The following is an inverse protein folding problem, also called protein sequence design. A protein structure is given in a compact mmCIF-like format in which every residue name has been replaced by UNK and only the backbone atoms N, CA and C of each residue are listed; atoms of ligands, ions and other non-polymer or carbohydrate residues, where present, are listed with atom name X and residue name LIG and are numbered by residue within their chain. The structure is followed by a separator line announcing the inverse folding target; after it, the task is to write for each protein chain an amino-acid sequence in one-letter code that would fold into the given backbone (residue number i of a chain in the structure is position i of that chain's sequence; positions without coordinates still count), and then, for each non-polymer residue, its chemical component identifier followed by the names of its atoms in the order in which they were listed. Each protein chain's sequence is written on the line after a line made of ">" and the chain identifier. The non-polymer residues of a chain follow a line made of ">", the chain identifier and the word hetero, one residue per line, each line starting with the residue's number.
data_IF_848057866188
#
_entry.id   IF_848057866188
#
_cell.length_a   1.000
_cell.length_b   1.000
_cell.length_c   1.000
_cell.angle_alpha   90.00
_cell.angle_beta   90.00
_cell.angle_gamma   90.00
#
_symmetry.space_group_name_H-M   'P 1'
#
loop_
_entity.id
_entity.type
_entity.pdbx_description
1 polymer ?
#
# COMPACT_ATOMS: atom_id res chain seq x y z
N UNK A 1 17.03 11.81 8.53
CA UNK A 1 15.76 12.42 7.93
C UNK A 1 15.73 10.55 6.77
N UNK A 2 14.37 10.47 6.21
CA UNK A 2 13.80 9.40 5.72
C UNK A 2 13.85 10.01 4.13
N UNK A 3 14.86 9.42 3.27
CA UNK A 3 15.54 10.07 2.03
C UNK A 3 14.68 8.77 1.14
N UNK A 4 14.80 7.58 1.18
CA UNK A 4 14.17 6.64 0.50
C UNK A 4 12.84 5.32 1.11
N UNK A 5 11.88 5.30 0.35
CA UNK A 5 10.68 4.63 0.62
C UNK A 5 11.07 3.09 -0.67
N UNK A 6 11.16 2.14 0.10
CA UNK A 6 10.67 1.19 -0.82
C UNK A 6 9.36 0.67 -0.92
N UNK A 7 8.65 0.50 -2.15
CA UNK A 7 7.36 0.11 -1.78
C UNK A 7 6.90 -1.02 -3.04
N UNK A 8 6.37 -2.10 -1.94
CA UNK A 8 5.54 -2.81 -2.84
C UNK A 8 4.75 -3.39 -2.44
N UNK A 9 3.38 -4.16 -3.46
CA UNK A 9 2.05 -4.58 -2.93
C UNK A 9 1.72 -5.66 -3.98
N UNK A 10 0.75 -6.56 -3.24
CA UNK A 10 0.50 -7.37 -3.89
C UNK A 10 1.36 -8.80 -4.42
N UNK A 11 1.84 -9.37 -2.77
CA UNK A 11 3.04 -10.29 -2.74
C UNK A 11 1.93 -11.20 -3.13
N UNK A 12 0.93 -11.65 -2.53
CA UNK A 12 -0.02 -12.89 -2.87
C UNK A 12 0.51 -14.37 -2.28
N UNK A 13 1.60 -13.94 -0.83
CA UNK A 13 2.15 -15.00 -0.21
C UNK A 13 3.44 -15.32 -0.87
N UNK A 14 3.02 -14.94 -1.56
CA UNK A 14 4.83 -15.08 -3.11
C UNK A 14 5.93 -14.43 -2.46
N UNK A 15 5.83 -13.61 -1.11
CA UNK A 15 7.18 -12.44 -0.67
C UNK A 15 8.49 -13.39 0.18
N UNK A 16 8.64 -14.64 0.03
CA UNK A 16 9.73 -15.44 -0.01
C UNK A 16 10.53 -15.41 -1.09
N UNK A 17 9.95 -15.03 -2.13
CA UNK A 17 10.88 -15.08 -3.75
C UNK A 17 11.50 -13.75 -4.11
N UNK A 18 11.22 -12.68 -3.26
CA UNK A 18 11.94 -11.39 -3.13
C UNK A 18 13.01 -11.41 -2.28
N UNK A 19 13.94 -11.68 -2.97
CA UNK A 19 15.61 -12.07 -2.52
C UNK A 19 16.65 -10.23 -2.78
N UNK A 20 17.40 -9.94 -2.21
CA UNK A 20 18.01 -8.66 -2.31
C UNK A 20 17.28 -7.59 -2.86
N UNK A 21 16.66 -7.44 -1.88
CA UNK A 21 15.46 -6.19 -1.91
C UNK A 21 16.36 -4.94 -1.80
N UNK A 22 15.83 -3.58 -2.30
CA UNK A 22 17.27 -2.45 -2.22
C UNK A 22 17.09 -2.00 -0.61
N UNK A 23 18.61 -1.38 -0.49
CA UNK A 23 18.11 -0.33 0.66
C UNK A 23 17.32 0.53 0.50
N UNK A 24 16.81 1.04 1.71
CA UNK A 24 16.03 1.94 1.83
C UNK A 24 15.32 2.12 3.69
N UNK A 25 14.67 3.61 3.86
CA UNK A 25 14.75 3.73 4.88
C UNK A 25 13.17 3.55 5.78
N UNK A 26 12.86 3.55 4.62
CA UNK A 26 11.32 2.59 4.29
C UNK A 26 10.72 1.65 4.29
N UNK A 27 10.47 0.70 4.12
CA UNK A 27 9.53 -0.36 3.04
C UNK A 27 8.34 -0.02 4.09
N UNK A 28 7.59 -0.18 2.69
CA UNK A 28 5.81 -0.02 2.12
C UNK A 28 5.38 -0.98 1.84
N UNK A 29 4.62 -2.04 2.10
CA UNK A 29 3.39 -2.80 1.72
C UNK A 29 2.16 -2.33 1.01
N UNK A 30 1.76 -2.06 0.35
CA UNK A 30 0.23 -1.39 0.46
C UNK A 30 -1.03 -2.69 -0.13
N UNK A 31 -1.12 -3.24 0.88
CA UNK A 31 -1.91 -4.74 0.21
C UNK A 31 -1.57 -5.57 -0.16
N UNK A 32 -2.73 -6.95 0.08
CA UNK A 32 -2.60 -8.30 -0.79
C UNK A 32 -1.45 -8.83 -0.39
N UNK A 33 -1.22 -9.02 0.51
CA UNK A 33 0.17 -10.02 1.18
C UNK A 33 -0.42 -11.54 0.98
N UNK A 34 -1.88 -11.83 1.24
CA UNK A 34 -2.30 -13.01 1.32
C UNK A 34 -2.87 -13.52 -0.26
N UNK A 35 -3.23 -14.62 -0.32
CA UNK A 35 -3.44 -14.88 -1.70
C UNK A 35 -5.19 -15.34 -1.10
N UNK A 36 -5.43 -16.16 0.12
CA UNK A 36 -6.94 -16.87 0.66
C UNK A 36 -7.50 -16.03 1.60
N UNK A 37 -6.44 -15.07 1.95
CA UNK A 37 -6.96 -14.42 3.50
C UNK A 37 -7.10 -14.88 4.73
N UNK A 38 -6.08 -16.34 4.48
CA UNK A 38 -6.30 -17.10 6.09
C UNK A 38 -4.66 -16.67 7.34
N UNK A 39 -5.43 -17.08 8.24
CA UNK A 39 -4.18 -16.39 9.60
C UNK A 39 -2.79 -16.64 9.46
N UNK A 40 -2.80 -18.02 8.59
CA UNK A 40 -1.55 -19.20 8.35
C UNK A 40 -1.05 -18.12 7.30
N UNK A 41 -1.59 -17.12 6.31
CA UNK A 41 -0.68 -16.91 5.51
C UNK A 41 -0.27 -15.71 5.98
N UNK A 42 -0.93 -14.87 7.01
CA UNK A 42 -0.85 -13.42 7.21
C UNK A 42 0.25 -13.64 8.71
N UNK A 43 0.32 -15.10 9.48
CA UNK A 43 1.48 -15.49 10.28
C UNK A 43 2.74 -14.89 9.23
N UNK A 44 2.77 -15.83 7.92
CA UNK A 44 3.63 -16.36 7.12
C UNK A 44 4.27 -14.95 6.80
N UNK A 45 3.81 -14.15 6.44
CA UNK A 45 3.69 -13.04 5.94
C UNK A 45 4.44 -12.10 6.81
N UNK A 46 3.92 -11.96 8.32
CA UNK A 46 4.78 -10.92 9.14
C UNK A 46 5.74 -11.58 10.12
N UNK A 47 6.32 -13.01 9.67
CA UNK A 47 7.21 -13.53 10.18
C UNK A 47 8.35 -13.07 9.09
N UNK A 48 8.03 -13.17 8.04
CA UNK A 48 9.25 -12.82 6.99
C UNK A 48 9.61 -10.86 6.94
N UNK A 49 8.32 -10.08 7.06
CA UNK A 49 8.13 -9.06 7.22
C UNK A 49 8.70 -8.24 8.82
N UNK A 50 8.31 -8.93 9.54
CA UNK A 50 9.49 -8.43 10.85
C UNK A 50 10.99 -8.59 10.78
N UNK A 51 11.14 -9.36 10.06
CA UNK A 51 12.62 -10.20 9.85
C UNK A 51 13.52 -9.25 9.27
N UNK A 52 13.06 -8.51 8.04
CA UNK A 52 13.91 -7.58 7.48
C UNK A 52 14.41 -6.59 8.32
N UNK A 53 15.45 -5.90 7.81
CA UNK A 53 16.44 -5.10 8.18
C UNK A 53 16.44 -3.89 7.70
N UNK A 54 14.77 -3.37 7.41
CA UNK A 54 14.63 -1.73 7.60
C UNK A 54 14.18 -1.08 8.95
N UNK A 55 14.68 0.14 8.84
CA UNK A 55 14.36 1.07 10.09
C UNK A 55 12.66 1.68 10.80
N UNK A 56 12.41 1.58 9.89
CA UNK A 56 10.69 1.29 9.43
C UNK A 56 9.80 0.48 8.61
N UNK A 57 9.02 -0.13 8.85
CA UNK A 57 8.32 -0.87 7.88
C UNK A 57 6.31 -0.87 8.35
N UNK A 58 6.45 -0.41 7.49
CA UNK A 58 4.34 -0.03 7.26
C UNK A 58 3.92 -0.73 6.16
N UNK A 59 2.74 -1.74 6.72
CA UNK A 59 1.34 -2.52 5.74
C UNK A 59 0.45 -1.59 5.89
N UNK A 60 -0.59 -2.16 4.64
CA UNK A 60 -2.13 -2.19 5.29
C UNK A 60 -2.72 -3.40 4.66
N UNK A 61 -3.58 -3.74 4.73
CA UNK A 61 -4.20 -4.80 3.67
C UNK A 61 -5.00 -4.18 2.71
N UNK A 62 -5.01 -5.64 1.40
CA UNK A 62 -5.95 -5.60 0.44
C UNK A 62 -7.46 -6.61 0.22
N UNK A 63 -7.78 -6.36 -0.76
CA UNK A 63 -9.00 -7.39 -0.72
C UNK A 63 -8.80 -8.62 -0.49
N UNK A 64 -7.11 -9.19 -0.24
CA UNK A 64 -6.91 -11.09 -0.41
C UNK A 64 -6.77 -11.20 1.32
N UNK A 65 -6.67 -9.72 2.15
CA UNK A 65 -6.31 -10.10 3.49
C UNK A 65 -7.72 -10.03 4.59
N UNK A 66 -9.17 -10.87 3.84
CA UNK A 66 -9.55 -10.58 4.93
C UNK A 66 -10.01 -11.09 6.54
N UNK A 67 -9.20 -12.09 6.59
CA UNK A 67 -9.27 -12.51 7.57
C UNK A 67 -8.54 -11.27 9.26
N UNK A 68 -8.75 -10.42 8.64
CA UNK A 68 -8.00 -9.19 9.39
C UNK A 68 -8.82 -8.37 9.38
N UNK A 69 -10.06 -8.46 8.76
CA UNK A 69 -11.38 -7.39 8.67
C UNK A 69 -12.10 -7.82 9.99
N UNK A 70 -12.08 -5.67 10.72
CA UNK A 70 -11.88 -5.82 11.91
C UNK A 70 -11.31 -7.03 13.01
N UNK A 71 -9.77 -7.48 12.59
CA UNK A 71 -9.13 -7.57 13.53
C UNK A 71 -8.54 -6.93 14.19
N UNK A 72 -7.86 -7.32 15.33
CA UNK A 72 -6.77 -6.53 16.07
C UNK A 72 -5.49 -7.31 15.59
N UNK A 73 -4.23 -6.32 15.43
CA UNK A 73 -3.15 -6.88 15.29
C UNK A 73 -1.85 -6.65 16.05
N UNK A 74 -2.03 -7.65 17.38
CA UNK A 74 -0.79 -7.50 18.67
C UNK A 74 0.55 -7.66 18.31
N UNK A 75 1.32 -7.37 19.42
CA UNK A 75 2.59 -7.59 19.27
C UNK A 75 3.63 -7.71 18.14
N UNK A 76 3.82 -6.70 17.12
CA UNK A 76 4.18 -6.47 16.27
C UNK A 76 5.74 -5.56 16.71
N UNK A 77 6.87 -5.54 16.23
CA UNK A 77 8.00 -5.12 16.78
C UNK A 77 7.75 -3.65 16.32
N UNK A 78 8.49 -2.57 17.44
CA UNK A 78 8.11 -1.37 17.36
C UNK A 78 8.80 -0.84 16.02
N UNK A 79 8.96 -0.97 15.27
CA UNK A 79 9.26 -0.28 13.89
C UNK A 79 8.32 -1.28 12.72
N UNK A 80 7.34 -2.01 12.88
CA UNK A 80 6.86 -2.34 12.40
C UNK A 80 5.32 -2.29 12.49
N UNK A 81 4.62 -1.03 11.46
CA UNK A 81 3.12 -0.18 12.00
C UNK A 81 2.16 -0.86 10.70
N UNK A 82 1.37 -1.53 11.23
CA UNK A 82 -0.42 -1.67 10.50
C UNK A 82 -0.96 -0.10 10.38
N UNK A 83 -1.41 -0.10 9.44
CA UNK A 83 -2.39 1.24 9.10
C UNK A 83 -3.66 0.76 9.03
N UNK A 84 -4.63 1.04 9.54
CA UNK A 84 -6.23 0.25 9.18
C UNK A 84 -7.16 1.79 9.10
N UNK A 85 -7.18 2.64 8.38
CA UNK A 85 -7.71 3.97 8.32
C UNK A 85 -7.22 4.56 9.46
N UNK A 86 -5.65 5.00 9.60
CA UNK A 86 -5.06 5.42 10.36
C UNK A 86 -3.33 5.96 9.86
N UNK A 87 -2.66 6.82 10.70
CA UNK A 87 -1.84 7.45 10.44
C UNK A 87 -0.53 7.45 11.63
N UNK A 88 0.51 7.35 11.28
CA UNK A 88 1.94 7.62 12.12
C UNK A 88 2.84 8.52 11.40
N UNK A 89 3.63 9.77 12.62
CA UNK A 89 4.40 10.28 11.59
C UNK A 89 5.70 9.67 12.14
N UNK A 90 6.77 9.64 11.27
CA UNK A 90 7.96 8.91 10.88
C UNK A 90 8.94 9.94 10.97
N UNK A 91 9.94 10.70 11.59
CA UNK A 91 10.97 11.44 11.16
C UNK A 91 10.09 12.78 10.38
N UNK A 92 9.24 13.29 10.94
CA UNK A 92 8.59 14.59 10.13
C UNK A 92 7.84 14.00 8.98
N UNK A 93 7.44 12.82 8.78
CA UNK A 93 6.37 12.53 7.59
C UNK A 93 5.37 11.90 7.88
N UNK A 94 3.98 12.27 7.47
CA UNK A 94 2.82 11.70 8.10
C UNK A 94 2.48 10.70 7.00
N UNK A 95 2.15 9.71 7.24
CA UNK A 95 1.86 8.36 6.61
C UNK A 95 -0.26 8.38 6.62
N UNK A 96 -0.36 8.04 6.37
CA UNK A 96 -2.12 7.65 6.16
C UNK A 96 -2.44 6.59 5.70
N UNK A 97 -2.81 5.38 6.12
CA UNK A 97 -3.22 4.25 5.57
C UNK A 97 -4.58 3.97 5.31
N UNK A 98 -4.87 3.15 4.27
CA UNK A 98 -6.41 2.70 4.23
C UNK A 98 -6.51 1.69 3.76
N UNK A 99 -6.97 0.39 4.22
CA UNK A 99 -7.18 -0.76 3.68
C UNK A 99 -8.46 -0.52 2.24
N UNK A 100 -8.19 -2.16 1.81
CA UNK A 100 -9.17 -2.26 1.00
C UNK A 100 -10.47 -3.54 1.31
N UNK A 101 -10.97 -3.43 2.16
CA UNK A 101 -11.56 -4.86 2.51
C UNK A 101 -12.78 -4.83 1.53
N UNK A 102 -13.48 -6.16 0.85
CA UNK A 102 -14.62 -5.86 -0.08
C UNK A 102 -16.06 -5.52 0.79
N UNK A 103 -16.50 -5.75 2.32
CA UNK A 103 -17.06 -5.56 2.60
C UNK A 103 -17.36 -3.99 2.62
N UNK A 104 -16.16 -3.20 2.83
CA UNK A 104 -16.55 -1.75 2.94
C UNK A 104 -16.90 -1.02 1.82
N UNK A 105 -16.04 -1.97 0.61
CA UNK A 105 -16.25 -1.59 -0.48
C UNK A 105 -17.40 -1.68 -1.29
N UNK A 106 -19.12 -2.58 -1.14
CA UNK A 106 -19.46 -2.42 -1.55
C UNK A 106 -20.67 -2.02 -0.82
N UNK A 107 -20.17 -0.78 0.53
CA UNK A 107 -21.03 -0.37 1.12
C UNK A 107 -20.28 1.17 0.89
N UNK A 108 -21.17 2.57 1.24
CA UNK A 108 -20.40 3.22 1.31
C UNK A 108 -19.28 3.77 2.52
N UNK A 109 -18.36 2.56 3.51
CA UNK A 109 -17.88 3.20 4.07
C UNK A 109 -16.87 3.43 3.95
N UNK A 110 -16.06 2.67 2.67
CA UNK A 110 -15.40 2.90 1.63
C UNK A 110 -14.83 4.45 1.48
N UNK A 111 -15.81 4.99 1.01
CA UNK A 111 -16.29 6.69 0.36
C UNK A 111 -15.91 7.34 1.72
N UNK A 112 -16.45 6.92 2.90
CA UNK A 112 -16.50 7.49 4.40
C UNK A 112 -15.22 7.73 4.64
N UNK A 113 -14.17 6.06 5.01
CA UNK A 113 -12.92 6.30 4.64
C UNK A 113 -11.82 7.08 4.17
N UNK A 114 -12.18 7.86 2.96
CA UNK A 114 -11.43 8.56 2.17
C UNK A 114 -11.95 10.15 2.34
N UNK A 115 -12.97 10.38 2.34
CA UNK A 115 -13.61 11.67 3.28
C UNK A 115 -12.57 11.68 4.71
N UNK A 116 -12.17 10.97 5.17
CA UNK A 116 -11.33 11.33 6.62
C UNK A 116 -9.78 11.52 6.85
N UNK A 117 -9.16 10.88 5.14
CA UNK A 117 -7.99 11.28 5.15
C UNK A 117 -7.58 12.38 5.92
N UNK A 118 -6.56 12.76 6.44
CA UNK A 118 -6.14 14.02 7.17
C UNK A 118 -5.41 14.49 5.98
N UNK A 119 -5.67 16.33 6.22
CA UNK A 119 -5.09 17.39 4.73
C UNK A 119 -3.52 17.37 5.14
N UNK A 120 -2.84 16.64 6.36
CA UNK A 120 -1.41 16.92 6.50
C UNK A 120 -0.82 15.42 6.37
N UNK A 121 -1.30 14.69 5.50
CA UNK A 121 -0.98 13.64 4.82
C UNK A 121 0.28 13.89 4.07
N UNK A 122 1.46 13.40 4.48
CA UNK A 122 2.11 13.34 3.23
C UNK A 122 2.44 12.55 2.29
N UNK A 123 2.26 11.26 3.00
CA UNK A 123 2.08 9.80 2.40
C UNK A 123 0.93 9.14 2.45
N UNK A 124 0.08 9.29 1.35
CA UNK A 124 -1.10 8.26 1.61
C UNK A 124 -0.75 6.53 1.21
N UNK A 125 -1.21 6.05 1.42
CA UNK A 125 -1.08 4.07 1.41
C UNK A 125 -2.66 4.02 1.21
N UNK A 126 -3.18 3.53 0.06
CA UNK A 126 -4.36 2.99 0.07
C UNK A 126 -4.01 1.48 -1.03
N UNK A 127 -4.77 0.66 -0.67
CA UNK A 127 -4.48 -0.91 -1.86
C UNK A 127 -5.33 -0.34 -2.98
N UNK A 128 -6.66 0.23 -2.93
CA UNK A 128 -7.45 0.89 -4.22
C UNK A 128 -6.60 2.22 -5.08
N UNK A 129 -6.67 1.63 -6.31
CA UNK A 129 -5.94 2.73 -6.91
C UNK A 129 -6.75 3.94 -7.54
N UNK A 130 -6.79 5.48 -7.46
CA UNK A 130 -6.99 6.43 -7.99
C UNK A 130 -7.79 6.33 -9.39
N UNK A 131 -8.80 6.78 -9.67
CA UNK A 131 -9.10 6.84 -10.94
C UNK A 131 -8.06 7.65 -12.04
N UNK A 132 -8.21 6.66 -13.18
CA UNK A 132 -7.26 7.11 -13.89
C UNK A 132 -5.78 7.26 -13.91
N UNK A 133 -5.04 6.81 -12.97
CA UNK A 133 -3.73 6.60 -12.22
C UNK A 133 -3.38 5.46 -12.68
N UNK A 134 -3.19 4.86 -13.08
CA UNK A 134 -2.28 3.25 -13.33
C UNK A 134 -3.39 2.30 -12.88
N UNK A 135 -4.61 2.37 -13.38
CA UNK A 135 -5.64 1.80 -12.99
C UNK A 135 -6.28 1.14 -13.98
N UNK A 136 -5.87 0.93 -15.28
CA UNK A 136 -6.47 0.40 -16.44
C UNK A 136 -6.09 -0.94 -16.98
N UNK A 137 -6.94 -1.80 -16.80
CA UNK A 137 -6.82 -2.97 -16.94
C UNK A 137 -8.13 -3.75 -17.60
N UNK A 138 -7.95 -4.44 -18.36
CA UNK A 138 -9.08 -5.82 -19.10
C UNK A 138 -10.38 -4.36 -20.16
N UNK A 139 -9.53 -3.56 -20.16
CA UNK A 139 -10.45 -2.13 -21.20
C UNK A 139 -11.24 -1.29 -20.22
N UNK A 140 -11.25 -1.43 -18.88
CA UNK A 140 -11.61 -0.67 -17.80
C UNK A 140 -10.79 -0.15 -16.77
N UNK A 141 -11.40 1.33 -16.09
CA UNK A 141 -10.45 1.78 -15.10
C UNK A 141 -11.32 1.47 -13.83
N UNK A 142 -10.30 0.63 -12.90
CA UNK A 142 -10.63 -0.01 -11.47
C UNK A 142 -10.63 0.72 -10.39
N UNK A 143 -9.85 2.45 -10.56
CA UNK A 143 -9.74 3.16 -9.67
C UNK A 143 -11.03 4.01 -9.06
N UNK A 144 -11.02 4.60 -8.08
CA UNK A 144 -11.90 5.27 -7.26
C UNK A 144 -11.66 6.77 -7.93
N UNK A 145 -12.94 7.78 -8.21
CA UNK A 145 -12.56 8.85 -8.36
C UNK A 145 -13.73 9.33 -6.98
N UNK A 146 -13.74 9.49 -6.32
CA UNK A 146 -13.86 9.90 -5.01
C UNK A 146 -12.43 9.86 -4.27
N UNK A 147 -11.55 8.85 -4.15
CA UNK A 147 -10.34 9.22 -3.75
C UNK A 147 -9.48 10.23 -4.83
N UNK A 148 -9.48 9.55 -5.93
CA UNK A 148 -9.03 10.72 -6.73
C UNK A 148 -9.12 12.03 -6.28
N UNK A 149 -10.51 12.71 -6.33
CA UNK A 149 -10.68 13.86 -5.75
C UNK A 149 -10.42 14.10 -4.38
N UNK A 150 -10.45 13.13 -3.19
CA UNK A 150 -9.77 13.54 -1.88
C UNK A 150 -8.41 13.76 -1.93
N UNK A 151 -7.37 12.90 -3.28
CA UNK A 151 -6.45 12.93 -3.20
C UNK A 151 -5.50 14.63 -3.78
N UNK A 152 -6.61 15.34 -4.77
CA UNK A 152 -6.04 16.48 -5.26
C UNK A 152 -6.70 17.59 -4.29
N UNK A 153 -7.41 17.28 -3.30
CA UNK A 153 -7.52 17.74 -2.05
C UNK A 153 -6.36 17.85 -0.89
N UNK A 154 -5.90 16.50 -0.67
CA UNK A 154 -5.34 16.77 0.07
C UNK A 154 -3.86 16.67 -0.18
N UNK A 155 -3.38 16.85 -1.56
CA UNK A 155 -2.25 16.90 -2.25
C UNK A 155 -0.79 16.30 -1.42
N UNK A 156 -1.09 14.59 -1.37
CA UNK A 156 0.01 14.31 -0.77
C UNK A 156 1.20 14.61 -1.63
N UNK A 157 2.57 14.44 -0.99
CA UNK A 157 3.83 14.27 -1.90
C UNK A 157 3.59 12.78 -2.73
N UNK A 158 3.26 11.59 -1.77
CA UNK A 158 3.30 10.22 -2.36
C UNK A 158 1.99 9.83 -2.18
N UNK A 159 1.41 8.93 -3.28
CA UNK A 159 0.28 8.49 -3.27
C UNK A 159 0.73 6.53 -3.66
N UNK A 160 0.64 5.84 -2.63
CA UNK A 160 1.54 4.33 -2.41
C UNK A 160 0.33 3.47 -2.90
N UNK A 161 0.51 2.52 -3.75
CA UNK A 161 -0.92 1.54 -4.17
C UNK A 161 -0.44 0.60 -4.55
N UNK A 162 -1.61 -0.36 -5.24
CA UNK A 162 -1.38 -1.92 -5.69
C UNK A 162 -2.33 -2.23 -6.38
N UNK A 163 -3.15 -3.31 -6.47
CA UNK A 163 -4.10 -4.05 -7.12
C UNK A 163 -4.32 -3.87 -8.46
N UNK A 164 -3.86 -2.76 -9.38
CA UNK A 164 -3.85 -3.01 -10.90
C UNK A 164 -2.14 -4.31 -11.50
N UNK A 165 -2.07 -4.97 -11.53
CA UNK A 165 -0.30 -5.62 -11.74
C UNK A 165 -0.02 -5.41 -12.76
N UNK A 166 -0.33 -5.25 -13.72
CA UNK A 166 -0.78 -4.69 -15.49
C UNK A 166 -0.22 -3.52 -15.32
N UNK A 167 -0.50 -2.59 -14.34
CA UNK A 167 0.22 -0.97 -14.17
C UNK A 167 1.15 -0.69 -13.23
N UNK A 168 2.00 -1.75 -12.72
CA UNK A 168 3.07 -1.74 -12.03
C UNK A 168 4.45 -0.70 -12.38
N UNK A 169 4.12 0.68 -11.96
CA UNK A 169 4.83 1.64 -12.31
C UNK A 169 4.95 3.08 -11.23
N UNK A 170 5.33 3.44 -11.71
CA UNK A 170 5.47 5.46 -11.29
C UNK A 170 5.50 6.28 -12.28
N UNK A 171 3.91 7.20 -11.80
CA UNK A 171 3.86 8.52 -12.63
C UNK A 171 3.65 9.70 -11.47
N UNK A 172 4.17 10.95 -12.58
CA UNK A 172 3.60 11.59 -11.39
C UNK A 172 2.43 12.88 -12.13
N UNK A 173 2.06 13.42 -11.28
CA UNK A 173 0.79 14.28 -11.70
C UNK A 173 0.77 15.61 -10.41
N UNK A 174 1.15 16.65 -11.04
CA UNK A 174 1.25 17.90 -10.28
C UNK A 174 2.36 17.71 -9.35
N UNK A 175 2.51 18.13 -8.48
CA UNK A 175 3.14 17.65 -7.04
C UNK A 175 3.18 16.39 -6.50
N UNK A 176 2.23 15.32 -6.77
CA UNK A 176 1.87 13.76 -6.42
C UNK A 176 2.73 13.10 -7.18
N UNK A 177 3.34 11.88 -6.62
CA UNK A 177 3.98 11.39 -7.44
C UNK A 177 3.21 9.74 -7.01
N UNK A 178 2.57 9.20 -7.55
CA UNK A 178 2.06 7.67 -7.41
C UNK A 178 2.66 6.66 -8.33
N UNK A 179 2.92 5.84 -7.54
CA UNK A 179 3.34 4.35 -7.25
C UNK A 179 2.35 3.15 -7.28
N UNK A 180 2.41 2.48 -8.42
CA UNK A 180 1.90 1.76 -8.35
C UNK A 180 2.77 0.08 -7.95
N UNK A 181 2.51 -0.42 -6.28
CA UNK A 181 3.54 -1.46 -6.12
C UNK A 181 3.24 -2.83 -6.63
N UNK A 182 2.30 -3.02 -7.07
CA UNK A 182 1.84 -4.30 -7.47
C UNK A 182 2.92 -5.65 -8.21
N UNK A 183 3.50 -6.17 -7.35
CA UNK A 183 4.77 -7.30 -7.29
C UNK A 183 4.35 -8.29 -8.28
N UNK A 184 3.07 -8.99 -7.80
CA UNK A 184 2.53 -10.15 -8.56
C UNK A 184 2.50 -9.20 -10.15
N UNK A 185 2.92 -10.44 -11.60
CA UNK A 185 2.33 -9.92 -12.62
C UNK A 185 0.88 -10.14 -12.91
N UNK A 186 0.45 -10.08 -14.12
CA UNK A 186 -1.05 -9.94 -14.19
C UNK A 186 -1.31 -11.31 -14.68
N UNK A 187 -0.46 -11.81 -14.98
CA UNK A 187 -0.66 -13.68 -15.51
C UNK A 187 -0.37 -14.37 -14.02
N UNK A 188 -0.03 -14.17 -13.29
CA UNK A 188 0.62 -14.85 -11.67
C UNK A 188 1.88 -15.72 -12.09
N UNK A 189 2.58 -15.41 -12.74
CA UNK A 189 3.61 -16.42 -12.99
C UNK A 189 5.60 -15.37 -12.72
N UNK A 190 5.34 -14.61 -12.14
CA UNK A 190 6.55 -13.78 -12.37
C UNK A 190 6.29 -12.56 -11.83
N UNK A 191 7.41 -12.28 -10.92
CA UNK A 191 7.62 -10.62 -9.92
C UNK A 191 7.96 -9.34 -10.97
N UNK A 192 7.61 -8.48 -10.57
CA UNK A 192 7.72 -7.27 -10.84
C UNK A 192 8.32 -6.76 -9.83
N UNK A 193 9.63 -5.81 -10.42
CA UNK A 193 10.86 -4.83 -9.76
C UNK A 193 9.79 -4.24 -8.61
N UNK A 194 10.39 -3.85 -7.02
CA UNK A 194 10.22 -3.10 -6.45
C UNK A 194 10.35 -1.73 -6.84
N UNK A 195 9.44 -1.03 -6.07
CA UNK A 195 9.23 0.75 -6.27
C UNK A 195 10.55 1.38 -5.42
N UNK A 196 11.54 1.71 -5.70
CA UNK A 196 12.74 2.53 -4.81
C UNK A 196 12.12 4.19 -5.50
N UNK A 197 11.74 5.09 -4.41
CA UNK A 197 11.27 6.13 -4.47
C UNK A 197 12.35 7.06 -3.78
N UNK A 198 12.56 8.02 -4.00
CA UNK A 198 13.61 8.95 -3.05
C UNK A 198 12.60 9.80 -2.79
N UNK A 199 12.26 10.58 -1.57
CA UNK A 199 11.72 11.62 -0.83
C UNK A 199 12.95 12.53 -1.30
N UNK A 200 13.08 13.70 -2.12
CA UNK A 200 13.87 14.99 -1.62
C UNK A 200 13.18 16.07 -0.81
N UNK A 201 13.25 16.87 0.18
CA UNK A 201 12.39 17.97 0.59
C UNK A 201 12.84 19.13 0.00
#
# INVERSE_FOLDING_TARGET
>A
MINKILHISDTHGCHHRLYDLPDADILVHSGDFTMNGSEQEVIDFLNWFCDLDYRHKIFICGNHDNCLYEANIDGLDANVHYLCNSGIELNGIYFYGIPMFMEDCITERQNRNYEQIPTDTDVLITHTPAYGILDYDDNIHYGSGELFSRILAVNPRLHLFGHIHSQNGIVKMNSTIFSNGAIMNADYTNLNSPKLIEIND
#
